data_IF_861888541835
#
_entry.id   IF_861888541835
#
_cell.length_a   1.000
_cell.length_b   1.000
_cell.length_c   1.000
_cell.angle_alpha   90.00
_cell.angle_beta   90.00
_cell.angle_gamma   90.00
#
_symmetry.space_group_name_H-M   'P 1'
#
loop_
_entity.id
_entity.type
_entity.pdbx_description
1 polymer ?
#
# COMPACT_ATOMS: atom_id res chain seq x y z
N UNK A 1 8.63 31.62 19.69
CA UNK A 1 7.32 31.12 20.34
C UNK A 1 7.07 29.72 19.31
N UNK A 2 7.48 28.77 19.35
CA UNK A 2 7.34 27.63 18.24
C UNK A 2 5.77 27.30 18.14
N UNK A 3 5.46 27.95 16.65
CA UNK A 3 4.16 27.07 16.24
C UNK A 3 3.63 25.75 16.58
N UNK A 4 2.90 25.15 17.04
CA UNK A 4 2.66 23.64 17.57
C UNK A 4 1.99 23.39 16.47
N UNK A 5 2.58 22.14 16.29
CA UNK A 5 2.22 21.37 14.54
C UNK A 5 1.30 20.91 14.16
N UNK A 6 0.47 20.83 15.45
CA UNK A 6 -1.05 20.35 15.47
C UNK A 6 -2.27 21.22 16.59
N UNK A 7 -3.50 21.70 15.49
CA UNK A 7 -4.51 21.49 16.39
C UNK A 7 -5.35 20.86 17.48
N UNK A 8 -4.83 21.72 19.19
CA UNK A 8 -5.59 20.94 19.97
C UNK A 8 -7.03 21.05 20.15
N UNK A 9 -7.74 22.32 19.52
CA UNK A 9 -8.90 21.87 19.42
C UNK A 9 -9.53 20.51 18.43
N UNK A 10 -8.86 20.08 17.23
CA UNK A 10 -8.74 19.14 15.91
C UNK A 10 -8.93 17.83 17.26
N UNK A 11 -8.16 17.80 17.96
CA UNK A 11 -7.22 16.51 18.22
C UNK A 11 -8.36 16.11 19.45
N UNK A 12 -8.85 17.33 20.37
CA UNK A 12 -10.21 17.19 20.94
C UNK A 12 -10.80 16.67 20.71
N UNK A 13 -11.27 17.00 19.11
CA UNK A 13 -12.25 16.62 18.51
C UNK A 13 -12.54 15.00 18.38
N UNK A 14 -11.09 15.03 17.76
CA UNK A 14 -10.82 13.49 16.94
C UNK A 14 -10.72 12.32 18.56
N UNK A 15 -10.73 12.56 19.49
CA UNK A 15 -11.03 11.83 20.66
C UNK A 15 -11.96 11.73 21.19
N UNK A 16 -13.00 12.86 20.94
CA UNK A 16 -14.86 12.91 20.80
C UNK A 16 -15.36 11.60 20.09
N UNK A 17 -14.67 11.69 19.00
CA UNK A 17 -15.14 11.27 18.11
C UNK A 17 -14.87 9.14 18.19
N UNK A 18 -13.91 9.29 18.60
CA UNK A 18 -13.55 8.24 19.09
C UNK A 18 -14.22 7.22 20.15
N UNK A 19 -15.24 8.17 20.76
CA UNK A 19 -15.92 7.73 21.71
C UNK A 19 -15.83 8.54 23.07
N UNK A 20 -14.98 9.12 23.68
CA UNK A 20 -14.79 9.65 24.93
C UNK A 20 -15.58 10.66 24.85
N UNK A 21 -16.69 10.64 26.37
CA UNK A 21 -17.80 11.86 26.44
C UNK A 21 -17.25 13.02 27.10
N UNK A 22 -15.82 12.67 28.02
CA UNK A 22 -15.13 13.97 28.45
C UNK A 22 -13.52 13.90 28.45
N UNK A 23 -13.32 14.94 27.75
CA UNK A 23 -11.17 14.98 27.15
C UNK A 23 -11.02 15.86 28.33
N UNK A 24 -10.07 15.69 28.85
CA UNK A 24 -8.86 16.79 29.38
C UNK A 24 -7.45 17.17 28.96
N UNK A 25 -7.58 18.25 29.33
CA UNK A 25 -6.15 19.31 28.44
C UNK A 25 -5.09 18.42 28.62
N UNK A 26 -4.77 17.70 29.47
CA UNK A 26 -3.20 16.92 29.27
C UNK A 26 -3.72 15.31 28.60
N UNK A 27 -4.95 14.97 28.53
CA UNK A 27 -5.30 13.98 27.30
C UNK A 27 -4.72 14.23 25.91
N UNK A 28 -5.63 15.66 25.72
CA UNK A 28 -5.01 16.39 24.58
C UNK A 28 -3.42 16.56 24.46
N UNK A 29 -2.86 17.37 25.15
CA UNK A 29 -1.17 17.74 25.31
C UNK A 29 -0.72 16.22 25.20
N UNK A 30 -0.92 15.07 26.02
CA UNK A 30 -0.29 13.62 25.72
C UNK A 30 -0.47 13.27 24.49
N UNK A 31 -1.62 13.16 23.88
CA UNK A 31 -1.85 13.06 22.13
C UNK A 31 -1.19 13.84 21.29
N UNK A 32 -0.76 15.18 21.51
CA UNK A 32 -0.05 16.24 20.94
C UNK A 32 1.38 15.04 20.93
N UNK A 33 2.35 14.94 21.97
CA UNK A 33 3.22 14.51 22.42
C UNK A 33 3.57 12.99 21.60
N UNK A 34 2.70 12.19 21.60
CA UNK A 34 2.61 10.76 20.66
C UNK A 34 2.64 11.24 19.04
N UNK A 35 1.47 12.17 18.78
CA UNK A 35 1.29 11.99 17.15
C UNK A 35 2.85 12.78 16.71
N UNK A 36 3.20 13.83 17.91
CA UNK A 36 4.64 14.02 17.18
C UNK A 36 5.62 13.49 17.41
N UNK A 37 5.89 12.24 18.32
CA UNK A 37 6.65 10.67 17.93
C UNK A 37 6.48 10.49 16.76
N UNK A 38 5.24 9.80 16.66
CA UNK A 38 4.88 9.10 15.40
C UNK A 38 5.70 9.81 14.34
N UNK A 39 4.66 10.52 13.71
CA UNK A 39 4.85 11.45 12.67
C UNK A 39 6.21 11.71 11.99
N UNK A 40 7.44 12.27 13.20
CA UNK A 40 8.24 12.10 12.87
C UNK A 40 9.17 10.57 12.66
N UNK A 41 8.93 9.58 13.15
CA UNK A 41 9.01 8.49 12.81
C UNK A 41 8.62 7.63 11.33
N UNK A 42 7.42 8.51 11.10
CA UNK A 42 7.02 8.14 9.48
C UNK A 42 7.63 8.71 8.81
N UNK A 43 8.06 10.10 9.03
CA UNK A 43 8.81 11.27 8.18
C UNK A 43 10.26 10.54 8.38
N UNK A 44 10.96 10.44 8.76
CA UNK A 44 12.38 9.35 8.57
C UNK A 44 12.44 8.42 7.89
N UNK A 45 11.57 7.70 8.08
CA UNK A 45 11.57 6.56 7.03
C UNK A 45 10.78 6.92 5.89
N UNK A 46 10.33 7.68 5.60
CA UNK A 46 9.34 7.87 4.34
C UNK A 46 10.84 8.72 3.64
N UNK A 47 11.67 9.60 3.91
CA UNK A 47 12.88 10.14 3.77
C UNK A 47 13.96 9.09 3.14
N UNK A 48 13.79 8.42 3.80
CA UNK A 48 14.66 6.81 3.98
C UNK A 48 14.65 6.15 2.55
N UNK A 49 13.14 5.84 2.43
CA UNK A 49 12.37 5.32 1.21
C UNK A 49 12.77 6.69 -0.26
N UNK A 50 12.55 7.71 -0.38
CA UNK A 50 12.89 8.67 -0.89
C UNK A 50 14.34 8.36 -1.66
N UNK A 51 14.89 8.55 -0.68
CA UNK A 51 16.44 8.76 -0.74
C UNK A 51 16.90 7.42 -1.40
N UNK A 52 16.72 6.02 -0.96
CA UNK A 52 16.74 4.77 -1.78
C UNK A 52 16.30 4.90 -3.13
N UNK A 53 14.96 5.94 -3.46
CA UNK A 53 14.66 6.06 -4.91
C UNK A 53 15.59 6.63 -6.19
N UNK A 54 16.64 7.73 -5.37
CA UNK A 54 17.21 8.47 -5.74
C UNK A 54 16.67 9.84 -5.48
N UNK A 55 15.62 10.04 -5.00
CA UNK A 55 15.12 11.62 -4.82
C UNK A 55 15.11 12.09 -3.59
N UNK A 56 15.63 13.32 -3.75
CA UNK A 56 16.56 13.75 -2.21
C UNK A 56 15.57 14.92 -1.74
N UNK A 57 14.56 15.51 -2.88
CA UNK A 57 13.77 16.79 -2.29
C UNK A 57 12.19 16.40 -2.39
N UNK A 58 11.90 15.52 -2.58
CA UNK A 58 10.30 14.99 -2.97
C UNK A 58 10.03 13.76 -2.20
N UNK A 59 9.00 13.68 -1.54
CA UNK A 59 8.59 12.55 -1.03
C UNK A 59 6.72 11.92 -1.69
N UNK A 60 6.82 11.08 -2.25
CA UNK A 60 5.52 10.71 -2.57
C UNK A 60 4.93 9.80 -1.73
N UNK A 61 3.32 9.49 -2.43
CA UNK A 61 2.80 9.02 -1.94
C UNK A 61 3.49 7.27 -1.41
N UNK A 62 3.95 6.77 -2.40
CA UNK A 62 4.34 5.58 -1.96
C UNK A 62 5.52 5.22 -1.07
N UNK A 63 6.47 6.25 -0.45
CA UNK A 63 7.05 6.18 0.33
C UNK A 63 6.43 6.23 2.03
N UNK A 64 5.54 7.10 1.82
CA UNK A 64 4.64 7.21 3.13
C UNK A 64 4.00 5.87 2.93
N UNK A 65 3.51 5.13 2.14
CA UNK A 65 2.43 3.84 2.18
C UNK A 65 4.09 2.69 2.99
N UNK A 66 5.10 2.65 2.25
CA UNK A 66 5.70 1.63 2.53
C UNK A 66 6.38 2.01 4.29
N UNK A 67 5.80 2.89 5.09
CA UNK A 67 6.23 3.27 6.32
C UNK A 67 5.26 2.32 7.32
N UNK A 68 4.21 1.90 7.01
CA UNK A 68 3.13 1.10 7.40
C UNK A 68 3.88 -0.64 7.11
N UNK A 69 4.27 -0.99 6.23
CA UNK A 69 5.17 -1.97 6.01
C UNK A 69 6.02 -2.79 7.01
N UNK A 70 6.63 -2.24 7.78
CA UNK A 70 7.73 -2.45 8.09
C UNK A 70 7.43 -3.04 9.90
N UNK A 71 5.99 -2.09 10.55
CA UNK A 71 5.86 -2.58 11.22
C UNK A 71 5.28 -3.74 11.32
N UNK A 72 5.27 -4.61 12.04
CA UNK A 72 4.30 -5.86 11.91
C UNK A 72 2.86 -5.81 12.54
N UNK A 73 2.25 -5.29 11.46
CA UNK A 73 0.63 -5.38 11.55
C UNK A 73 0.07 -6.00 10.49
N UNK A 74 0.45 -7.31 10.55
CA UNK A 74 -0.71 -8.08 10.04
C UNK A 74 -2.56 -8.25 10.13
N UNK A 75 -2.92 -7.50 9.80
CA UNK A 75 -4.15 -6.77 10.11
C UNK A 75 -5.01 -6.38 8.88
N UNK A 76 -4.68 -5.65 7.89
CA UNK A 76 -5.64 -5.58 6.99
C UNK A 76 -5.26 -6.23 5.87
N UNK A 77 -6.56 -6.26 5.18
CA UNK A 77 -6.70 -7.28 3.99
C UNK A 77 -5.41 -7.09 2.83
N UNK A 78 -4.80 -8.07 2.69
CA UNK A 78 -4.52 -8.46 1.24
C UNK A 78 -5.44 -8.81 0.59
N UNK A 79 -5.96 -7.30 -0.46
CA UNK A 79 -6.71 -6.82 -1.83
C UNK A 79 -5.36 -7.06 -2.72
N UNK A 80 -4.12 -8.01 -2.55
CA UNK A 80 -3.50 -8.47 -3.53
C UNK A 80 -4.61 -8.82 -4.85
N UNK A 81 -5.61 -8.28 -5.22
CA UNK A 81 -5.66 -8.61 -6.42
C UNK A 81 -4.64 -9.52 -7.25
N UNK A 82 -5.46 -10.98 -7.75
CA UNK A 82 -4.62 -11.63 -8.75
C UNK A 82 -4.73 -10.90 -9.67
N UNK A 83 -4.10 -10.76 -10.63
CA UNK A 83 -3.91 -10.57 -11.89
C UNK A 83 -4.22 -12.20 -12.44
N UNK A 84 -5.51 -12.36 -12.69
CA UNK A 84 -6.18 -13.31 -13.39
C UNK A 84 -5.04 -14.00 -14.50
N UNK A 85 -4.88 -15.25 -14.11
CA UNK A 85 -3.83 -16.37 -15.41
C UNK A 85 -4.20 -16.12 -16.46
N UNK A 86 -3.00 -15.42 -17.20
CA UNK A 86 -3.17 -15.55 -18.91
C UNK A 86 -3.75 -17.39 -19.00
N UNK A 87 -4.60 -17.71 -19.07
CA UNK A 87 -5.25 -19.04 -19.61
C UNK A 87 -5.09 -18.82 -20.95
N UNK A 88 -3.91 -19.22 -21.69
CA UNK A 88 -3.77 -19.53 -23.02
C UNK A 88 -4.99 -20.10 -23.37
N UNK A 89 -5.57 -19.71 -24.26
CA UNK A 89 -6.90 -20.15 -25.07
C UNK A 89 -6.44 -21.91 -25.91
N UNK A 90 -7.04 -22.90 -25.35
CA UNK A 90 -6.92 -23.78 -26.34
C UNK A 90 -7.53 -24.01 -27.45
N UNK A 91 -6.96 -22.86 -28.10
CA UNK A 91 -7.37 -23.13 -29.90
C UNK A 91 -6.00 -23.68 -30.38
N UNK A 92 -5.06 -24.06 -30.08
CA UNK A 92 -3.95 -25.03 -30.60
C UNK A 92 -3.99 -26.70 -30.54
N UNK A 93 -5.47 -27.00 -30.70
CA UNK A 93 -5.95 -28.10 -30.65
C UNK A 93 -5.87 -28.53 -32.50
N UNK A 94 -5.12 -28.93 -32.85
CA UNK A 94 -5.11 -29.79 -34.07
C UNK A 94 -6.35 -29.26 -34.99
N UNK A 95 -5.91 -28.70 -36.43
CA UNK A 95 -6.47 -29.11 -37.42
C UNK A 95 -6.38 -29.81 -37.89
N UNK A 96 -6.87 -31.37 -38.68
CA UNK A 96 -6.54 -32.59 -39.34
C UNK A 96 -7.47 -31.43 -40.70
N UNK A 97 -5.56 -31.36 -41.98
CA UNK A 97 -6.39 -31.73 -43.05
C UNK A 97 -5.60 -32.99 -43.99
N UNK A 98 -6.14 -33.55 -44.41
CA UNK A 98 -6.54 -34.35 -45.53
C UNK A 98 -5.12 -33.99 -46.37
N UNK A 99 -4.39 -35.61 -46.21
CA UNK A 99 -3.20 -36.29 -47.46
C UNK A 99 -3.97 -37.56 -47.89
N UNK A 100 -5.07 -37.69 -48.95
CA UNK A 100 -5.54 -39.22 -49.57
C UNK A 100 -4.03 -39.67 -50.19
N UNK A 101 -3.69 -41.30 -49.66
CA UNK A 101 -2.67 -41.46 -50.27
C UNK A 101 -3.49 -42.25 -51.55
N UNK A 102 -3.31 -41.78 -52.94
CA UNK A 102 -3.64 -42.22 -54.09
C UNK A 102 -1.95 -43.28 -54.72
N UNK A 103 -2.64 -44.59 -54.94
CA UNK A 103 -1.56 -45.08 -55.39
C UNK A 103 -0.50 -45.80 -55.88
N UNK A 104 0.14 -46.47 -54.88
CA UNK A 104 1.43 -47.35 -55.71
C UNK A 104 0.88 -48.20 -56.72
N UNK A 105 1.75 -47.65 -58.33
CA UNK A 105 1.58 -48.74 -58.97
C UNK A 105 3.17 -49.26 -58.96
N UNK A 106 2.69 -50.72 -59.14
CA UNK A 106 3.66 -52.11 -59.31
C UNK A 106 4.23 -51.66 -60.85
N UNK A 107 5.70 -52.52 -60.89
CA UNK A 107 6.38 -53.13 -62.59
C UNK A 107 7.25 -51.22 -62.90
#
# INVERSE_FOLDING_TARGET
MGERAFSLYDMEEFLREAGAERVTEDAVLNLEKELEKLTESVANRALRYAAHAGRRKLINKNDVMLTRSSSNYTGLGSNRRSITSYRKPSALRRRPSITNPVSIRQR
#
